data_IF_952215714643
#
_entry.id   IF_952215714643
#
_cell.length_a   1.000
_cell.length_b   1.000
_cell.length_c   1.000
_cell.angle_alpha   90.00
_cell.angle_beta   90.00
_cell.angle_gamma   90.00
#
_symmetry.space_group_name_H-M   'P 1'
#
loop_
_entity.id
_entity.type
_entity.pdbx_description
1 polymer ?
2 non-polymer ?
3 water ?
#
# COMPACT_ATOMS: atom_id res chain seq x y z
N UNK A 7 3.98 -22.22 -3.19
CA UNK A 7 2.91 -23.05 -3.82
C UNK A 7 1.90 -22.18 -4.58
N UNK A 8 1.31 -22.72 -5.64
CA UNK A 8 0.23 -22.01 -6.32
C UNK A 8 -0.95 -21.74 -5.37
N UNK A 9 -1.47 -20.51 -5.44
CA UNK A 9 -2.53 -19.98 -4.59
C UNK A 9 -3.47 -19.10 -5.43
N UNK A 10 -3.95 -19.66 -6.54
CA UNK A 10 -4.90 -18.95 -7.40
C UNK A 10 -4.37 -17.68 -8.08
N UNK A 11 -3.05 -17.54 -8.14
CA UNK A 11 -2.42 -16.34 -8.72
C UNK A 11 -1.73 -15.43 -7.71
N UNK A 12 -2.10 -15.57 -6.44
CA UNK A 12 -1.54 -14.70 -5.40
C UNK A 12 -0.02 -14.83 -5.26
N UNK A 13 0.52 -16.01 -5.53
CA UNK A 13 1.94 -16.29 -5.42
C UNK A 13 2.80 -15.37 -6.31
N UNK A 14 2.24 -14.86 -7.40
CA UNK A 14 3.00 -14.00 -8.31
C UNK A 14 3.28 -12.61 -7.72
N UNK A 15 2.59 -12.26 -6.63
CA UNK A 15 2.84 -10.99 -5.91
C UNK A 15 4.05 -11.04 -4.99
N UNK A 16 4.63 -12.22 -4.81
CA UNK A 16 5.78 -12.38 -3.95
C UNK A 16 7.03 -11.65 -4.46
N UNK A 17 7.94 -11.34 -3.53
CA UNK A 17 9.22 -10.74 -3.82
C UNK A 17 9.29 -9.26 -3.49
N UNK A 18 10.25 -8.57 -4.13
CA UNK A 18 10.59 -7.20 -3.80
C UNK A 18 9.72 -6.16 -4.51
N UNK A 19 9.35 -5.13 -3.77
CA UNK A 19 8.54 -4.04 -4.29
C UNK A 19 9.09 -2.72 -3.73
N UNK A 20 8.73 -1.60 -4.36
CA UNK A 20 9.20 -0.26 -3.96
C UNK A 20 8.03 0.72 -3.95
N UNK A 21 7.86 1.43 -2.83
CA UNK A 21 6.77 2.38 -2.69
C UNK A 21 7.03 3.65 -3.49
N UNK A 22 6.02 4.09 -4.26
CA UNK A 22 6.14 5.29 -5.11
C UNK A 22 5.21 6.44 -4.68
N UNK A 23 3.99 6.11 -4.24
CA UNK A 23 3.03 7.16 -3.90
C UNK A 23 2.02 6.67 -2.86
N UNK A 24 1.54 7.62 -2.05
CA UNK A 24 0.54 7.38 -1.01
C UNK A 24 -0.58 8.39 -1.25
N UNK A 25 -1.79 8.08 -0.76
CA UNK A 25 -2.88 9.05 -0.78
C UNK A 25 -3.77 8.81 0.44
N UNK A 26 -4.43 9.85 0.93
CA UNK A 26 -5.38 9.69 2.03
C UNK A 26 -6.35 10.84 2.07
N UNK A 27 -7.52 10.61 2.66
CA UNK A 27 -8.41 11.73 3.00
C UNK A 27 -7.86 12.58 4.16
N UNK A 28 -6.97 12.00 4.95
CA UNK A 28 -6.38 12.63 6.14
C UNK A 28 -4.86 12.77 5.91
N UNK A 29 -4.42 13.96 5.53
CA UNK A 29 -3.04 14.17 5.10
C UNK A 29 -2.02 13.81 6.19
N UNK A 30 -2.39 14.00 7.46
CA UNK A 30 -1.48 13.68 8.56
C UNK A 30 -1.10 12.20 8.61
N UNK A 31 -1.91 11.32 8.03
CA UNK A 31 -1.56 9.89 8.01
C UNK A 31 -0.36 9.58 7.10
N UNK A 32 -0.10 10.42 6.08
CA UNK A 32 0.90 10.11 5.06
C UNK A 32 2.02 11.15 4.89
N UNK A 33 1.83 12.34 5.45
CA UNK A 33 2.87 13.35 5.51
C UNK A 33 3.96 12.90 6.50
N UNK A 34 5.09 13.63 6.56
CA UNK A 34 6.14 13.26 7.51
C UNK A 34 5.58 12.94 8.91
N UNK A 35 6.11 11.86 9.48
CA UNK A 35 5.75 11.33 10.81
C UNK A 35 4.41 10.58 10.87
N UNK A 36 3.73 10.47 9.73
CA UNK A 36 2.38 9.88 9.71
C UNK A 36 2.38 8.38 9.94
N UNK A 37 1.30 7.89 10.54
CA UNK A 37 1.17 6.46 10.87
C UNK A 37 1.22 5.54 9.65
N UNK A 38 0.77 6.03 8.50
CA UNK A 38 0.78 5.24 7.27
C UNK A 38 1.85 5.67 6.26
N UNK A 39 2.81 6.48 6.72
CA UNK A 39 3.99 6.79 5.91
C UNK A 39 5.00 5.68 6.19
N UNK A 40 4.76 4.56 5.52
CA UNK A 40 5.57 3.36 5.70
C UNK A 40 5.73 2.79 4.31
N UNK A 41 6.84 2.09 4.10
CA UNK A 41 7.24 1.67 2.77
C UNK A 41 7.30 0.15 2.67
N UNK A 42 6.96 -0.39 1.51
CA UNK A 42 7.08 -1.83 1.32
C UNK A 42 8.53 -2.24 1.07
N UNK A 43 8.93 -3.37 1.64
CA UNK A 43 10.18 -4.03 1.27
C UNK A 43 9.92 -5.27 0.40
N UNK A 44 9.16 -6.22 0.93
CA UNK A 44 8.87 -7.47 0.19
C UNK A 44 7.58 -8.10 0.68
N UNK A 45 7.06 -9.01 -0.14
CA UNK A 45 5.86 -9.76 0.21
C UNK A 45 6.08 -11.24 -0.06
N UNK A 46 5.32 -12.09 0.62
CA UNK A 46 5.28 -13.51 0.33
C UNK A 46 3.88 -14.06 0.57
N UNK A 47 3.35 -14.76 -0.43
CA UNK A 47 2.04 -15.40 -0.31
C UNK A 47 2.22 -16.79 0.30
N UNK A 48 1.46 -17.08 1.35
CA UNK A 48 1.43 -18.44 1.91
C UNK A 48 0.05 -18.71 2.51
N UNK A 49 -0.48 -19.89 2.21
CA UNK A 49 -1.78 -20.34 2.70
C UNK A 49 -2.93 -19.41 2.29
N UNK A 50 -2.76 -18.67 1.18
CA UNK A 50 -3.70 -17.65 0.73
C UNK A 50 -3.65 -16.30 1.42
N UNK A 51 -2.77 -16.15 2.41
CA UNK A 51 -2.51 -14.87 3.06
C UNK A 51 -1.35 -14.16 2.35
N UNK A 52 -1.29 -12.84 2.50
CA UNK A 52 -0.11 -12.08 2.05
C UNK A 52 0.70 -11.60 3.23
N UNK A 53 1.93 -12.07 3.35
CA UNK A 53 2.81 -11.68 4.43
C UNK A 53 3.79 -10.65 3.91
N UNK A 54 3.94 -9.53 4.59
CA UNK A 54 4.82 -8.48 4.10
C UNK A 54 5.79 -7.98 5.13
N UNK A 55 6.94 -7.51 4.65
CA UNK A 55 7.87 -6.77 5.47
C UNK A 55 7.80 -5.31 5.01
N UNK A 56 7.58 -4.41 5.97
CA UNK A 56 7.53 -2.97 5.73
C UNK A 56 8.65 -2.27 6.48
N UNK A 57 8.96 -1.07 5.99
CA UNK A 57 10.03 -0.23 6.55
C UNK A 57 9.39 1.04 7.07
N UNK A 58 9.65 1.34 8.34
CA UNK A 58 9.09 2.50 9.02
C UNK A 58 10.21 3.53 9.22
N UNK A 59 10.10 4.68 8.58
CA UNK A 59 11.11 5.75 8.73
C UNK A 59 11.04 6.39 10.11
N UNK A 60 12.19 6.48 10.78
CA UNK A 60 12.24 6.99 12.14
C UNK A 60 12.95 8.34 12.20
N UNK A 61 13.11 8.97 11.03
CA UNK A 61 13.91 10.19 10.93
C UNK A 61 15.38 9.90 11.24
N UNK A 62 16.07 9.27 10.29
CA UNK A 62 17.42 8.81 10.52
C UNK A 62 17.59 7.33 10.22
N UNK A 63 17.18 6.49 11.16
CA UNK A 63 17.13 5.05 10.92
C UNK A 63 15.77 4.64 10.36
N UNK A 64 15.63 3.34 10.05
CA UNK A 64 14.33 2.75 9.75
C UNK A 64 14.18 1.43 10.49
N UNK A 65 12.93 1.07 10.81
CA UNK A 65 12.61 -0.18 11.49
C UNK A 65 11.89 -1.10 10.51
N UNK A 66 12.33 -2.36 10.43
CA UNK A 66 11.61 -3.35 9.64
C UNK A 66 10.59 -4.10 10.51
N UNK A 67 9.34 -4.15 10.03
CA UNK A 67 8.22 -4.80 10.74
C UNK A 67 7.53 -5.79 9.80
N UNK A 68 7.11 -6.94 10.32
CA UNK A 68 6.38 -7.95 9.56
C UNK A 68 4.90 -7.87 9.88
N UNK A 69 4.07 -7.92 8.84
CA UNK A 69 2.61 -7.91 8.99
C UNK A 69 2.00 -8.99 8.10
N UNK A 70 0.83 -9.49 8.51
CA UNK A 70 0.09 -10.48 7.73
C UNK A 70 -1.22 -9.84 7.29
N UNK A 71 -1.48 -9.84 5.98
CA UNK A 71 -2.79 -9.56 5.43
C UNK A 71 -3.54 -10.89 5.41
N UNK A 72 -4.49 -11.03 6.33
CA UNK A 72 -5.25 -12.27 6.52
C UNK A 72 -6.31 -12.39 5.43
N UNK A 73 -6.36 -13.54 4.74
CA UNK A 73 -7.37 -13.77 3.71
C UNK A 73 -8.78 -13.73 4.28
N UNK A 74 -9.71 -13.39 3.40
CA UNK A 74 -11.13 -13.40 3.73
C UNK A 74 -11.86 -14.25 2.69
N UNK A 75 -13.15 -14.43 2.90
CA UNK A 75 -14.02 -15.13 1.94
C UNK A 75 -14.27 -14.32 0.67
N UNK A 76 -14.06 -13.00 0.72
CA UNK A 76 -14.16 -12.12 -0.44
C UNK A 76 -12.78 -12.07 -1.05
N UNK A 77 -12.64 -12.35 -2.34
CA UNK A 77 -11.30 -12.26 -2.86
C UNK A 77 -10.90 -10.79 -3.08
N UNK A 78 -9.59 -10.63 -3.16
CA UNK A 78 -8.93 -9.32 -3.22
C UNK A 78 -9.08 -8.47 -1.95
N UNK A 79 -9.69 -9.04 -0.92
CA UNK A 79 -9.97 -8.34 0.33
C UNK A 79 -9.29 -9.09 1.47
N UNK A 80 -8.57 -8.33 2.31
CA UNK A 80 -7.78 -8.90 3.42
C UNK A 80 -8.00 -8.09 4.69
N UNK A 81 -7.83 -8.71 5.85
CA UNK A 81 -7.75 -7.97 7.12
C UNK A 81 -6.29 -7.64 7.39
N UNK A 82 -6.01 -6.41 7.78
CA UNK A 82 -4.67 -5.99 8.19
C UNK A 82 -4.81 -5.18 9.46
N UNK A 83 -4.18 -5.63 10.54
CA UNK A 83 -4.27 -4.93 11.82
C UNK A 83 -3.03 -4.07 11.98
N UNK A 84 -3.21 -2.75 11.89
CA UNK A 84 -2.10 -1.79 11.97
C UNK A 84 -2.69 -0.40 12.21
N UNK A 85 -2.36 0.17 13.38
CA UNK A 85 -2.98 1.42 13.85
C UNK A 85 -4.51 1.35 13.72
N UNK A 86 -5.08 0.28 14.26
CA UNK A 86 -6.49 -0.02 14.15
C UNK A 86 -6.75 -1.19 13.22
N UNK A 87 -8.00 -1.39 12.86
CA UNK A 87 -8.38 -2.43 11.92
C UNK A 87 -8.46 -1.85 10.51
N UNK A 88 -7.85 -2.55 9.55
CA UNK A 88 -7.95 -2.18 8.15
C UNK A 88 -8.60 -3.27 7.31
N UNK A 89 -9.56 -2.87 6.48
CA UNK A 89 -10.03 -3.69 5.37
C UNK A 89 -9.21 -3.26 4.16
N UNK A 90 -8.38 -4.17 3.70
CA UNK A 90 -7.41 -3.94 2.64
C UNK A 90 -7.88 -4.57 1.32
N UNK A 91 -7.85 -3.77 0.25
CA UNK A 91 -8.33 -4.18 -1.06
C UNK A 91 -7.22 -4.04 -2.09
N UNK A 92 -6.96 -5.11 -2.84
CA UNK A 92 -6.10 -5.04 -4.00
C UNK A 92 -6.92 -4.48 -5.17
N UNK A 93 -6.57 -3.30 -5.67
CA UNK A 93 -7.39 -2.60 -6.68
C UNK A 93 -6.96 -2.96 -8.10
N UNK A 94 -5.69 -2.78 -8.38
CA UNK A 94 -5.18 -2.90 -9.74
C UNK A 94 -3.77 -3.41 -9.61
N UNK A 95 -3.48 -4.53 -10.27
CA UNK A 95 -2.20 -5.22 -10.14
C UNK A 95 -1.71 -5.81 -11.47
N UNK A 96 -0.44 -5.59 -11.78
CA UNK A 96 0.31 -6.40 -12.77
C UNK A 96 1.53 -6.94 -12.01
N UNK A 97 1.55 -8.24 -11.69
CA UNK A 97 2.62 -8.76 -10.82
C UNK A 97 4.05 -8.50 -11.30
N UNK A 98 4.21 -8.25 -12.60
CA UNK A 98 5.51 -7.95 -13.17
C UNK A 98 5.92 -6.50 -13.08
N UNK A 99 5.00 -5.60 -12.70
CA UNK A 99 5.32 -4.16 -12.75
C UNK A 99 4.76 -3.26 -11.65
N UNK A 100 3.50 -3.43 -11.22
CA UNK A 100 2.93 -2.47 -10.27
C UNK A 100 1.77 -3.04 -9.48
N UNK A 101 1.52 -2.45 -8.32
CA UNK A 101 0.40 -2.83 -7.48
C UNK A 101 -0.18 -1.58 -6.82
N UNK A 102 -1.51 -1.45 -6.90
CA UNK A 102 -2.26 -0.40 -6.24
C UNK A 102 -3.24 -1.05 -5.26
N UNK A 103 -3.15 -0.65 -4.00
CA UNK A 103 -4.09 -1.10 -2.98
C UNK A 103 -4.70 0.09 -2.26
N UNK A 104 -5.82 -0.13 -1.60
CA UNK A 104 -6.35 0.85 -0.66
C UNK A 104 -6.92 0.16 0.57
N UNK A 105 -7.03 0.92 1.65
CA UNK A 105 -7.45 0.42 2.96
C UNK A 105 -8.50 1.35 3.57
N UNK A 106 -9.53 0.80 4.19
CA UNK A 106 -10.43 1.56 5.06
C UNK A 106 -9.95 1.25 6.48
N UNK A 107 -9.40 2.27 7.14
CA UNK A 107 -8.86 2.18 8.49
C UNK A 107 -9.90 2.58 9.51
N UNK A 108 -10.03 1.79 10.59
CA UNK A 108 -10.94 2.04 11.69
C UNK A 108 -10.10 2.17 12.97
N UNK A 109 -10.16 3.31 13.63
CA UNK A 109 -9.42 3.55 14.86
C UNK A 109 -10.38 4.29 15.79
N UNK A 110 -10.77 3.66 16.90
CA UNK A 110 -11.74 4.26 17.84
C UNK A 110 -12.93 5.00 17.20
N UNK A 111 -13.79 4.29 16.48
CA UNK A 111 -14.98 4.96 15.84
C UNK A 111 -14.66 6.01 14.73
N UNK A 112 -13.40 6.28 14.44
CA UNK A 112 -13.05 7.12 13.28
C UNK A 112 -12.61 6.25 12.11
N UNK A 113 -13.00 6.60 10.90
CA UNK A 113 -12.51 5.89 9.73
C UNK A 113 -11.79 6.83 8.77
N UNK A 114 -10.80 6.27 8.07
CA UNK A 114 -9.98 6.96 7.09
C UNK A 114 -9.77 6.04 5.89
N UNK A 115 -9.38 6.64 4.75
CA UNK A 115 -9.03 5.94 3.52
C UNK A 115 -7.57 6.20 3.22
N UNK A 116 -6.82 5.14 2.96
CA UNK A 116 -5.41 5.27 2.57
C UNK A 116 -5.16 4.40 1.34
N UNK A 117 -4.48 4.95 0.33
CA UNK A 117 -4.12 4.20 -0.89
C UNK A 117 -2.60 4.22 -1.08
N UNK A 118 -2.08 3.23 -1.81
CA UNK A 118 -0.64 3.02 -1.91
C UNK A 118 -0.33 2.43 -3.29
N UNK A 119 0.66 3.02 -3.98
CA UNK A 119 1.21 2.53 -5.27
C UNK A 119 2.63 2.03 -5.05
N UNK A 120 2.90 0.80 -5.47
CA UNK A 120 4.25 0.24 -5.45
C UNK A 120 4.59 -0.34 -6.83
N UNK A 121 5.89 -0.40 -7.10
CA UNK A 121 6.41 -0.89 -8.39
C UNK A 121 7.53 -1.90 -8.18
N UNK A 122 7.76 -2.71 -9.20
CA UNK A 122 8.89 -3.62 -9.20
C UNK A 122 10.24 -2.90 -9.48
N UNK A 123 10.20 -1.85 -10.30
CA UNK A 123 11.41 -1.16 -10.81
C UNK A 123 11.18 0.35 -10.75
N UNK A 124 12.02 1.04 -9.98
CA UNK A 124 11.86 2.49 -9.78
C UNK A 124 12.08 3.31 -11.06
N UNK A 125 12.70 2.71 -12.08
CA UNK A 125 12.75 3.37 -13.39
C UNK A 125 11.35 3.62 -13.96
N UNK A 126 10.35 2.86 -13.46
CA UNK A 126 8.97 3.02 -13.88
C UNK A 126 8.13 3.88 -12.92
N UNK A 127 8.79 4.71 -12.11
CA UNK A 127 8.09 5.51 -11.08
C UNK A 127 7.09 6.55 -11.65
N UNK A 128 7.26 6.99 -12.89
CA UNK A 128 6.28 7.88 -13.53
C UNK A 128 5.12 7.13 -14.20
N UNK A 129 5.40 5.91 -14.67
CA UNK A 129 4.51 5.22 -15.61
C UNK A 129 3.11 4.95 -15.07
N UNK A 130 3.00 4.73 -13.76
CA UNK A 130 1.73 4.32 -13.14
C UNK A 130 1.12 5.40 -12.26
N UNK A 131 1.68 6.61 -12.29
CA UNK A 131 1.06 7.73 -11.60
C UNK A 131 -0.35 8.05 -12.15
N UNK A 132 -0.54 8.04 -13.48
CA UNK A 132 -1.91 8.23 -13.96
C UNK A 132 -2.89 7.13 -13.51
N UNK A 133 -2.46 5.88 -13.52
CA UNK A 133 -3.31 4.79 -13.04
C UNK A 133 -3.67 5.00 -11.55
N UNK A 134 -2.68 5.42 -10.76
CA UNK A 134 -2.91 5.70 -9.34
C UNK A 134 -3.89 6.86 -9.13
N UNK A 135 -3.74 7.96 -9.87
CA UNK A 135 -4.70 9.06 -9.83
C UNK A 135 -6.12 8.60 -10.11
N UNK A 136 -6.28 7.72 -11.12
CA UNK A 136 -7.59 7.20 -11.50
C UNK A 136 -8.22 6.34 -10.41
N UNK A 137 -7.44 5.44 -9.80
CA UNK A 137 -7.96 4.63 -8.68
C UNK A 137 -8.36 5.54 -7.51
N UNK A 138 -7.52 6.51 -7.20
CA UNK A 138 -7.81 7.49 -6.14
C UNK A 138 -9.14 8.20 -6.40
N UNK A 139 -9.35 8.64 -7.63
CA UNK A 139 -10.63 9.28 -7.98
C UNK A 139 -11.82 8.33 -7.83
N UNK A 140 -11.65 7.07 -8.22
CA UNK A 140 -12.70 6.05 -8.12
C UNK A 140 -13.16 5.82 -6.66
N UNK A 141 -12.23 5.92 -5.71
CA UNK A 141 -12.55 5.71 -4.29
C UNK A 141 -12.84 7.03 -3.53
N UNK A 142 -12.83 8.17 -4.24
CA UNK A 142 -13.27 9.44 -3.67
C UNK A 142 -12.18 10.39 -3.20
N UNK A 143 -10.93 10.11 -3.57
CA UNK A 143 -9.80 10.99 -3.25
C UNK A 143 -9.43 11.86 -4.45
N UNK A 144 -8.94 13.08 -4.20
CA UNK A 144 -8.54 13.96 -5.29
C UNK A 144 -7.02 13.99 -5.46
N UNK A 145 -6.56 14.45 -6.64
CA UNK A 145 -5.13 14.39 -6.96
C UNK A 145 -4.23 15.18 -6.02
N UNK A 146 -4.76 16.24 -5.40
CA UNK A 146 -4.00 17.01 -4.43
C UNK A 146 -3.87 16.32 -3.07
N UNK A 147 -4.48 15.15 -2.92
CA UNK A 147 -4.32 14.34 -1.71
C UNK A 147 -3.29 13.22 -1.86
N UNK A 148 -2.60 13.21 -3.00
CA UNK A 148 -1.52 12.27 -3.27
C UNK A 148 -0.17 12.86 -2.86
N UNK A 149 0.65 12.04 -2.20
CA UNK A 149 2.03 12.37 -1.86
C UNK A 149 2.90 11.43 -2.71
N UNK A 150 3.70 12.01 -3.62
CA UNK A 150 4.65 11.24 -4.41
C UNK A 150 5.98 11.16 -3.66
N UNK A 151 6.52 9.95 -3.57
CA UNK A 151 7.73 9.68 -2.80
C UNK A 151 8.94 9.69 -3.69
N UNK A 152 10.10 9.95 -3.11
CA UNK A 152 11.36 9.89 -3.83
C UNK A 152 12.41 9.14 -3.02
N UNK A 153 13.59 8.94 -3.60
CA UNK A 153 14.69 8.26 -2.90
C UNK A 153 14.98 8.91 -1.55
N UNK A 154 14.88 10.25 -1.51
CA UNK A 154 15.15 11.00 -0.30
C UNK A 154 14.16 10.70 0.85
N UNK A 155 12.93 10.29 0.51
CA UNK A 155 11.91 9.92 1.51
C UNK A 155 12.06 8.48 2.00
N UNK A 156 12.51 7.59 1.12
CA UNK A 156 12.48 6.16 1.39
C UNK A 156 13.63 5.69 2.27
N UNK A 157 13.53 4.43 2.71
CA UNK A 157 14.54 3.77 3.50
C UNK A 157 15.45 2.97 2.58
X LIG B 1 0.32 0.69 4.53
X LIG B 1 0.06 0.50 3.15
X LIG B 1 0.35 -0.67 5.22
X LIG B 1 0.53 -0.46 6.60
X LIG B 1 1.49 -1.52 4.67
X LIG B 1 1.38 -1.74 3.27
#
# INVERSE_FOLDING_TARGET
MEGNHEEPQGGLEELSGRWHSVALASNKSDLIKPWGHFRVFIHSMSAKDGNLHGDILIPQDGQCEKVSLTAFKTATSNKFDLEYWGHNDLYLAEVDPKSYLILYMINQYNDDTSLVAHLMVRDLSRQQDFLPAFESVCEDIGLHKDQIVVLSDDDRCQGSRDLEHHHHHH
GOL C1 O1 C2 O2 C3 O3
#
